data_IF_449814097823
#
_entry.id   IF_449814097823
#
_cell.length_a   1.000
_cell.length_b   1.000
_cell.length_c   1.000
_cell.angle_alpha   90.00
_cell.angle_beta   90.00
_cell.angle_gamma   90.00
#
_symmetry.space_group_name_H-M   'P 1'
#
loop_
_entity.id
_entity.type
_entity.pdbx_description
1 polymer ?
#
# COMPACT_ATOMS: atom_id res chain seq x y z
N UNK A 1 30.05 22.24 8.24
CA UNK A 1 29.23 23.46 8.61
C UNK A 1 27.60 22.48 9.26
N UNK A 2 27.93 21.29 10.26
CA UNK A 2 26.27 20.52 11.16
C UNK A 2 25.88 21.36 11.37
N UNK A 3 24.60 22.35 11.15
CA UNK A 3 23.68 23.25 11.83
C UNK A 3 23.15 21.78 11.95
N UNK A 4 23.01 21.21 13.57
CA UNK A 4 22.32 20.61 14.02
C UNK A 4 20.94 21.20 13.90
N UNK A 5 20.19 20.41 13.67
CA UNK A 5 18.72 21.03 13.29
C UNK A 5 17.88 20.74 14.63
N UNK A 6 17.29 21.55 14.99
CA UNK A 6 16.78 21.98 16.28
C UNK A 6 15.47 21.18 16.16
N UNK A 7 15.37 20.00 16.73
CA UNK A 7 14.02 19.72 17.19
C UNK A 7 13.04 20.37 18.17
N UNK A 8 11.78 20.24 17.69
CA UNK A 8 10.51 20.80 18.46
C UNK A 8 10.03 19.78 18.97
N UNK A 9 9.78 19.89 20.07
CA UNK A 9 8.48 18.14 20.37
C UNK A 9 7.11 19.54 20.44
N UNK A 10 6.27 18.87 19.93
CA UNK A 10 4.45 18.36 19.40
C UNK A 10 4.03 17.61 20.26
N UNK A 11 3.14 17.58 21.13
CA UNK A 11 1.88 16.82 21.22
C UNK A 11 0.78 16.53 20.36
N UNK A 12 1.05 14.86 19.78
CA UNK A 12 -0.18 14.52 18.61
C UNK A 12 -0.91 13.56 19.12
N UNK A 13 -2.32 13.39 19.17
CA UNK A 13 -3.10 12.25 19.92
C UNK A 13 -2.12 11.79 20.53
N UNK A 14 -1.99 12.56 21.82
CA UNK A 14 -1.16 12.01 23.13
C UNK A 14 0.25 11.70 23.39
N UNK A 15 0.81 11.76 21.88
CA UNK A 15 2.28 11.56 21.55
C UNK A 15 3.57 12.65 21.44
N UNK A 16 4.37 12.76 21.65
CA UNK A 16 5.34 13.43 21.69
C UNK A 16 5.96 13.26 20.35
N UNK A 17 6.11 14.41 19.59
CA UNK A 17 6.95 14.05 18.38
C UNK A 17 7.77 15.14 18.07
N UNK A 18 8.73 14.68 17.31
CA UNK A 18 9.74 15.62 17.70
C UNK A 18 10.00 16.02 15.79
N UNK A 19 9.69 17.85 16.03
CA UNK A 19 9.84 18.24 14.25
C UNK A 19 10.78 18.77 14.39
N UNK A 20 11.25 19.18 13.21
CA UNK A 20 12.12 20.06 12.75
C UNK A 20 11.30 21.79 12.99
N UNK A 21 11.86 22.97 12.81
CA UNK A 21 11.16 24.50 13.20
C UNK A 21 10.50 24.59 11.95
N UNK A 22 10.33 24.40 11.03
CA UNK A 22 9.71 24.62 9.56
C UNK A 22 8.69 23.91 9.82
N UNK A 23 8.62 22.06 9.75
CA UNK A 23 7.79 21.64 10.35
C UNK A 23 6.44 22.16 11.09
N UNK A 24 7.22 22.42 12.68
CA UNK A 24 6.56 23.32 13.93
C UNK A 24 5.79 24.26 13.34
N UNK A 25 6.19 24.98 12.41
CA UNK A 25 5.31 26.56 12.03
C UNK A 25 4.59 26.46 11.04
N UNK A 26 4.97 25.41 10.35
CA UNK A 26 3.74 25.30 9.37
C UNK A 26 2.09 24.88 10.05
N UNK A 27 2.56 23.63 10.52
CA UNK A 27 1.58 23.18 11.77
C UNK A 27 0.85 24.12 12.51
N UNK A 28 1.22 25.11 13.13
CA UNK A 28 1.30 26.33 13.95
C UNK A 28 0.33 27.42 13.25
N UNK A 29 0.50 27.49 12.07
CA UNK A 29 0.07 28.48 11.14
C UNK A 29 -1.49 28.42 10.85
N UNK A 30 -2.22 29.54 10.78
CA UNK A 30 -3.76 30.21 10.86
C UNK A 30 -4.10 29.31 9.42
N UNK A 31 -5.04 28.23 9.56
CA UNK A 31 -6.09 27.87 8.41
C UNK A 31 -5.95 29.02 7.46
N UNK A 32 -6.18 28.44 5.91
CA UNK A 32 -6.41 29.08 4.67
C UNK A 32 -7.59 28.70 4.21
N UNK A 33 -7.86 29.79 3.41
CA UNK A 33 -9.83 29.90 2.86
C UNK A 33 -9.13 29.53 1.24
N UNK A 34 -9.83 28.88 0.59
CA UNK A 34 -9.61 28.25 -0.95
C UNK A 34 -11.40 27.83 -1.21
N UNK A 35 -11.52 28.09 -2.70
CA UNK A 35 -12.90 28.02 -3.53
C UNK A 35 -12.61 26.75 -4.12
N UNK A 36 -13.38 25.62 -4.36
CA UNK A 36 -13.51 24.91 -4.73
C UNK A 36 -14.67 24.49 -5.40
N UNK A 37 -14.83 24.50 -6.87
CA UNK A 37 -15.92 24.52 -7.83
C UNK A 37 -17.30 25.50 -7.24
N UNK A 38 -16.83 26.96 -5.92
CA UNK A 38 -17.96 27.37 -5.78
C UNK A 38 -18.10 27.46 -4.34
N UNK A 39 -17.23 26.23 -3.56
CA UNK A 39 -17.39 26.18 -2.43
C UNK A 39 -16.52 26.39 -1.73
N UNK A 40 -16.64 27.38 -0.83
CA UNK A 40 -15.43 27.93 0.36
C UNK A 40 -15.07 26.57 1.01
N UNK A 41 -13.80 26.58 1.31
CA UNK A 41 -13.33 25.88 2.23
C UNK A 41 -12.16 26.42 3.40
N UNK A 42 -12.63 26.07 4.67
CA UNK A 42 -11.26 26.43 5.20
C UNK A 42 -10.39 25.02 5.93
N UNK A 43 -8.69 25.32 5.61
CA UNK A 43 -8.11 24.28 5.78
C UNK A 43 -6.62 24.51 6.57
N UNK A 44 -6.39 23.83 7.28
CA UNK A 44 -4.85 23.88 7.38
C UNK A 44 -3.89 23.89 6.40
N UNK A 45 -2.53 24.63 6.87
CA UNK A 45 -1.68 24.68 5.84
C UNK A 45 -1.29 23.13 5.67
N UNK A 46 -0.38 22.37 6.57
CA UNK A 46 0.07 21.20 6.46
C UNK A 46 -1.22 20.19 7.91
N UNK A 47 -0.60 19.70 7.46
CA UNK A 47 -1.08 18.32 8.36
C UNK A 47 0.03 16.67 8.45
N UNK A 48 0.04 16.24 9.29
CA UNK A 48 0.58 15.11 9.58
C UNK A 48 0.25 13.84 9.03
N UNK A 49 0.80 13.26 8.12
CA UNK A 49 0.87 11.77 7.52
C UNK A 49 1.43 10.95 8.56
N UNK A 50 0.69 9.70 8.67
CA UNK A 50 1.19 8.89 9.59
C UNK A 50 1.56 7.32 8.71
N UNK A 51 3.03 6.57 8.52
CA UNK A 51 2.95 5.67 8.00
C UNK A 51 2.41 4.47 8.61
N UNK A 52 1.31 3.55 7.88
CA UNK A 52 0.20 2.83 8.23
C UNK A 52 0.93 1.56 9.26
N UNK A 53 2.43 1.32 8.82
CA UNK A 53 3.15 0.33 9.36
C UNK A 53 4.12 0.55 10.44
N UNK A 54 4.85 1.30 9.96
CA UNK A 54 5.85 1.74 11.15
C UNK A 54 5.36 2.76 12.49
N UNK A 55 3.77 3.66 12.04
CA UNK A 55 3.32 4.66 12.52
C UNK A 55 4.10 5.79 12.89
N UNK A 56 5.32 6.26 12.20
CA UNK A 56 5.93 7.59 12.24
C UNK A 56 5.16 8.73 11.23
N UNK A 57 5.27 9.72 12.27
CA UNK A 57 4.73 10.88 11.92
C UNK A 57 5.72 11.91 10.74
N UNK A 58 5.21 12.01 9.64
CA UNK A 58 5.82 13.16 9.04
C UNK A 58 4.78 14.38 8.81
N UNK A 59 5.57 15.55 8.90
CA UNK A 59 4.56 16.91 8.25
C UNK A 59 4.41 16.46 6.63
N UNK A 60 3.59 17.56 6.70
CA UNK A 60 2.58 16.95 4.75
C UNK A 60 2.01 18.37 4.39
N UNK A 61 2.63 19.03 3.70
CA UNK A 61 1.65 20.22 3.37
C UNK A 61 0.67 19.67 2.57
N UNK A 62 -0.96 20.30 3.24
CA UNK A 62 -2.23 19.97 2.23
C UNK A 62 -2.14 20.47 1.23
N UNK A 63 -2.89 19.18 0.33
CA UNK A 63 -2.96 19.89 -1.43
C UNK A 63 -4.15 20.07 -1.34
N UNK A 64 -4.04 20.66 -2.66
CA UNK A 64 -5.42 20.57 -3.49
C UNK A 64 -6.60 19.69 -3.19
N UNK A 65 -5.93 18.17 -3.43
CA UNK A 65 -6.43 16.80 -3.05
C UNK A 65 -7.34 16.75 -1.40
N UNK A 66 -6.50 16.84 -0.49
CA UNK A 66 -7.04 17.16 0.80
C UNK A 66 -8.40 18.31 0.99
N UNK A 67 -8.22 19.27 0.57
CA UNK A 67 -9.23 20.58 0.55
C UNK A 67 -9.98 20.16 0.16
N UNK A 68 -10.18 18.97 -1.80
CA UNK A 68 -11.25 18.68 -1.80
C UNK A 68 -12.13 17.66 -1.26
N UNK A 69 -11.50 16.96 -0.44
CA UNK A 69 -12.52 15.49 -0.19
C UNK A 69 -12.70 16.39 1.29
N UNK A 70 -12.19 17.46 2.72
CA UNK A 70 -13.28 17.53 3.01
C UNK A 70 -14.03 18.42 2.72
N UNK A 71 -13.88 19.49 1.68
CA UNK A 71 -15.16 19.51 0.76
C UNK A 71 -16.54 18.92 0.39
N UNK A 72 -16.05 17.69 0.31
CA UNK A 72 -17.19 16.28 -0.72
C UNK A 72 -17.12 16.61 -1.93
N UNK A 73 -15.62 17.07 -2.54
CA UNK A 73 -15.63 17.06 -4.13
C UNK A 73 -15.23 15.98 -4.80
N UNK A 74 -15.24 15.56 -5.33
CA UNK A 74 -14.86 14.09 -6.22
C UNK A 74 -13.76 14.98 -7.13
N UNK A 75 -12.57 14.26 -6.39
CA UNK A 75 -11.44 14.71 -7.79
C UNK A 75 -10.87 12.81 -7.79
N UNK A 76 -11.20 12.32 -9.40
CA UNK A 76 -10.48 11.32 -9.80
C UNK A 76 -8.78 11.03 -9.19
N UNK A 77 -8.15 9.80 -8.76
CA UNK A 77 -6.96 9.94 -8.25
C UNK A 77 -6.66 8.02 -9.08
N UNK A 78 -5.26 7.89 -9.49
CA UNK A 78 -5.42 6.72 -9.92
C UNK A 78 -3.49 6.35 -9.42
N UNK A 79 -2.41 7.14 -8.91
CA UNK A 79 -1.20 7.18 -8.59
C UNK A 79 -1.29 7.75 -7.19
N UNK A 80 -1.95 8.21 -6.53
CA UNK A 80 -2.16 8.96 -5.74
C UNK A 80 -2.57 7.76 -4.28
N UNK A 81 -1.71 7.47 -3.02
CA UNK A 81 -2.20 6.56 -1.45
C UNK A 81 -2.31 8.29 -0.76
N UNK A 82 -2.65 7.84 0.72
CA UNK A 82 -3.23 8.85 1.33
C UNK A 82 -1.64 8.67 2.18
N UNK A 83 -1.25 7.88 2.19
CA UNK A 83 0.01 7.54 2.94
C UNK A 83 1.75 7.45 2.27
N UNK A 84 1.43 8.01 0.97
CA UNK A 84 2.64 7.70 0.03
C UNK A 84 3.30 8.90 -0.54
N UNK A 85 4.70 9.47 -0.73
CA UNK A 85 4.82 10.80 -1.20
C UNK A 85 3.51 10.87 -2.98
N UNK A 86 3.38 12.00 -3.04
CA UNK A 86 2.66 12.17 -4.10
C UNK A 86 3.87 12.32 -5.29
N UNK A 87 3.71 11.60 -6.83
CA UNK A 87 4.68 11.49 -7.30
C UNK A 87 3.71 12.30 -8.87
N UNK A 88 2.28 12.68 -8.92
CA UNK A 88 1.78 13.55 -10.06
C UNK A 88 1.61 12.53 -11.50
N UNK A 89 2.12 11.05 -11.36
CA UNK A 89 2.71 10.91 -12.49
C UNK A 89 1.50 10.54 -13.76
N UNK A 90 0.06 10.34 -13.31
CA UNK A 90 -1.17 9.64 -13.98
C UNK A 90 -1.83 10.64 -13.87
N UNK A 91 -1.70 12.08 -13.41
CA UNK A 91 -2.30 13.43 -14.18
C UNK A 91 -3.77 13.34 -14.20
N UNK A 92 -4.38 12.19 -13.34
CA UNK A 92 -5.91 11.96 -12.97
C UNK A 92 -6.39 13.04 -12.53
N UNK A 93 -5.82 13.66 -11.24
CA UNK A 93 -5.99 14.77 -10.53
C UNK A 93 -5.89 15.87 -11.18
N UNK A 94 -6.10 16.44 -12.27
CA UNK A 94 -5.50 17.31 -12.58
C UNK A 94 -7.04 18.37 -12.35
N UNK A 95 -6.69 19.49 -12.12
CA UNK A 95 -7.65 20.69 -11.54
C UNK A 95 -7.12 22.00 -12.26
N UNK A 96 -7.75 22.94 -12.60
CA UNK A 96 -7.49 24.19 -13.24
C UNK A 96 -8.01 25.19 -11.86
N UNK A 97 -6.60 26.15 -11.71
CA UNK A 97 -6.04 27.48 -10.69
C UNK A 97 -6.23 28.44 -11.22
N UNK A 98 -6.31 28.74 -12.96
CA UNK A 98 -6.74 30.06 -13.67
C UNK A 98 -5.20 29.80 -14.20
N UNK A 99 -4.30 29.08 -14.10
CA UNK A 99 -2.68 29.18 -14.25
C UNK A 99 -2.86 28.54 -16.12
N UNK A 100 -1.93 28.36 -16.82
CA UNK A 100 -1.61 28.37 -18.46
C UNK A 100 -2.06 27.17 -18.47
N UNK A 101 -1.43 26.17 -17.51
CA UNK A 101 -1.48 24.14 -17.66
C UNK A 101 -2.33 23.89 -16.16
N UNK A 102 -2.97 22.56 -16.53
CA UNK A 102 -3.72 22.42 -15.40
C UNK A 102 -3.03 21.31 -14.43
N UNK A 103 -2.82 21.75 -12.91
CA UNK A 103 -2.06 20.98 -12.21
C UNK A 103 -2.83 19.81 -11.59
N UNK A 104 -1.56 18.89 -10.86
CA UNK A 104 -1.79 17.85 -10.12
C UNK A 104 -2.43 18.43 -8.64
N UNK A 105 -3.68 17.82 -8.85
CA UNK A 105 -4.62 18.29 -6.93
C UNK A 105 -3.61 17.09 -5.69
N UNK A 106 -3.17 16.30 -6.49
CA UNK A 106 -2.51 15.20 -5.13
C UNK A 106 -1.25 16.08 -4.93
N UNK A 107 -0.21 16.80 -5.37
CA UNK A 107 1.04 17.27 -5.48
C UNK A 107 0.87 18.65 -5.00
N UNK A 108 0.23 19.66 -5.67
CA UNK A 108 0.37 21.39 -5.52
C UNK A 108 -0.50 21.42 -4.27
N UNK A 109 0.63 22.35 -2.92
CA UNK A 109 -0.21 22.58 -2.09
C UNK A 109 -1.34 23.72 -2.23
N UNK A 110 -1.68 23.80 -0.85
CA UNK A 110 -3.07 25.20 -1.64
C UNK A 110 -2.49 26.15 -0.99
N UNK A 111 -3.12 27.64 -1.36
CA UNK A 111 -2.51 28.53 -1.35
C UNK A 111 -3.75 29.53 -0.68
N UNK A 112 -3.58 30.79 0.22
CA UNK A 112 -4.39 31.49 0.33
C UNK A 112 -5.27 32.11 -0.72
N UNK A 113 -6.65 32.40 -0.72
CA UNK A 113 -7.64 33.08 -2.11
C UNK A 113 -7.58 32.05 -3.10
N UNK A 114 -6.92 30.39 -3.15
CA UNK A 114 -6.81 29.89 -4.08
C UNK A 114 -8.75 29.45 -4.83
N UNK A 115 -8.42 29.83 -6.39
CA UNK A 115 -9.90 29.49 -6.99
C UNK A 115 -9.69 28.04 -7.44
N UNK A 116 -10.06 26.83 -7.13
CA UNK A 116 -10.07 25.93 -7.94
C UNK A 116 -11.30 25.14 -8.86
N UNK A 117 -10.96 24.95 -9.98
CA UNK A 117 -12.14 24.39 -11.00
C UNK A 117 -12.12 22.59 -11.02
N UNK A 118 -12.83 21.56 -10.65
CA UNK A 118 -12.54 20.59 -10.78
C UNK A 118 -13.11 19.81 -12.39
N UNK A 119 -13.37 18.54 -12.49
CA UNK A 119 -14.31 18.40 -14.65
C UNK A 119 -15.39 18.53 -13.80
N UNK A 120 -16.25 18.87 -12.83
CA UNK A 120 -17.61 19.21 -12.47
C UNK A 120 -18.19 21.16 -13.30
N UNK A 121 -17.12 22.07 -13.15
CA UNK A 121 -17.12 22.98 -13.45
C UNK A 121 -16.35 23.50 -14.65
N UNK A 122 -14.77 23.04 -14.95
CA UNK A 122 -14.23 23.09 -15.83
C UNK A 122 -14.41 22.14 -17.11
N UNK A 123 -14.92 22.50 -18.73
CA UNK A 123 -14.57 21.61 -19.35
C UNK A 123 -12.99 21.05 -19.91
N UNK A 124 -12.12 22.13 -19.98
CA UNK A 124 -11.15 21.61 -20.05
C UNK A 124 -10.28 20.67 -19.11
N UNK A 125 -10.74 20.57 -17.61
CA UNK A 125 -10.32 19.70 -17.40
C UNK A 125 -11.03 18.38 -17.05
N UNK A 126 -12.30 18.16 -17.39
CA UNK A 126 -12.97 16.98 -17.56
C UNK A 126 -12.88 16.49 -19.24
N UNK A 127 -12.58 17.04 -20.17
CA UNK A 127 -12.32 16.73 -21.49
C UNK A 127 -10.87 16.32 -21.22
N UNK A 128 -9.76 16.48 -20.27
CA UNK A 128 -8.20 16.47 -20.20
C UNK A 128 -8.45 14.73 -19.29
N UNK A 129 -9.40 14.72 -18.15
CA UNK A 129 -9.29 13.46 -17.48
C UNK A 129 -9.91 12.43 -18.67
N UNK A 130 -11.37 12.35 -19.46
CA UNK A 130 -11.51 12.13 -20.33
C UNK A 130 -10.64 11.39 -21.09
N UNK A 131 -9.75 12.04 -22.15
CA UNK A 131 -8.69 11.67 -22.85
C UNK A 131 -7.49 10.60 -22.31
N UNK A 132 -7.36 11.51 -21.19
CA UNK A 132 -6.50 10.37 -20.12
C UNK A 132 -6.66 8.88 -19.80
N UNK A 133 -8.48 8.80 -19.28
CA UNK A 133 -8.68 7.65 -19.38
C UNK A 133 -8.53 6.43 -20.39
N UNK A 134 -9.13 7.30 -21.97
CA UNK A 134 -9.34 6.05 -22.89
C UNK A 134 -7.77 5.89 -23.07
N UNK A 135 -6.46 7.09 -23.19
CA UNK A 135 -5.20 6.39 -22.91
C UNK A 135 -5.12 5.35 -22.01
N UNK A 136 -5.66 5.47 -20.82
CA UNK A 136 -5.04 4.40 -20.10
C UNK A 136 -5.75 3.02 -20.29
N UNK A 137 -7.25 2.92 -20.87
CA UNK A 137 -8.03 1.95 -20.86
C UNK A 137 -7.00 1.15 -22.43
N UNK A 138 -6.70 1.87 -23.07
CA UNK A 138 -6.16 1.37 -24.23
C UNK A 138 -5.37 0.29 -23.85
N UNK A 139 -4.07 0.76 -22.99
CA UNK A 139 -3.16 -0.16 -22.63
C UNK A 139 -3.04 -0.95 -21.26
N UNK A 140 -4.28 -0.59 -20.66
CA UNK A 140 -4.79 -2.16 -19.98
C UNK A 140 -5.70 -3.05 -20.06
N UNK A 141 -5.34 -4.11 -20.66
CA UNK A 141 -6.17 -5.11 -20.51
C UNK A 141 -6.69 -5.72 -19.41
N UNK A 142 -7.44 -6.66 -19.56
CA UNK A 142 -7.99 -7.04 -18.47
C UNK A 142 -7.07 -8.01 -17.75
N UNK A 143 -7.27 -8.00 -16.65
CA UNK A 143 -6.04 -9.03 -15.97
C UNK A 143 -6.25 -10.27 -15.91
N UNK A 144 -5.63 -11.20 -16.72
CA UNK A 144 -5.69 -12.95 -16.82
C UNK A 144 -6.25 -13.82 -15.46
N UNK A 145 -5.68 -13.02 -14.13
CA UNK A 145 -6.44 -13.68 -13.02
C UNK A 145 -7.59 -13.10 -13.02
N UNK A 146 -8.36 -13.66 -12.70
CA UNK A 146 -10.12 -12.75 -12.95
C UNK A 146 -10.19 -12.21 -11.60
N UNK A 147 -10.76 -11.57 -11.99
CA UNK A 147 -11.90 -10.43 -10.56
C UNK A 147 -11.71 -9.47 -10.03
N UNK A 148 -10.63 -8.93 -10.67
CA UNK A 148 -10.06 -7.19 -10.45
C UNK A 148 -11.07 -6.41 -11.47
N UNK A 149 -12.10 -7.19 -12.48
CA UNK A 149 -13.01 -6.16 -13.68
C UNK A 149 -14.22 -5.41 -12.63
N UNK A 150 -14.48 -5.70 -11.68
CA UNK A 150 -15.27 -5.84 -10.53
C UNK A 150 -15.19 -5.18 -9.56
N UNK A 151 -14.91 -3.76 -9.26
CA UNK A 151 -15.04 -3.57 -7.90
C UNK A 151 -13.91 -2.95 -7.55
N UNK A 152 -12.37 -3.76 -7.94
CA UNK A 152 -10.59 -3.70 -7.64
C UNK A 152 -10.21 -2.91 -8.47
N UNK A 153 -10.83 -2.82 -9.57
CA UNK A 153 -9.87 -2.03 -10.69
C UNK A 153 -10.44 -0.81 -10.47
N UNK A 154 -9.85 0.12 -10.08
CA UNK A 154 -10.22 1.40 -9.71
C UNK A 154 -10.13 2.17 -11.08
N UNK A 155 -9.40 2.07 -12.79
CA UNK A 155 -9.77 2.27 -13.81
C UNK A 155 -11.15 2.39 -13.97
N UNK A 156 -11.54 1.20 -14.11
CA UNK A 156 -12.78 0.77 -14.85
C UNK A 156 -13.60 1.70 -14.44
N UNK A 157 -13.61 1.35 -12.65
CA UNK A 157 -14.45 1.81 -11.33
C UNK A 157 -14.49 3.75 -12.14
N UNK A 158 -13.80 4.12 -12.34
CA UNK A 158 -13.56 5.84 -12.68
C UNK A 158 -13.69 6.09 -14.02
N UNK A 159 -13.91 4.89 -15.08
CA UNK A 159 -14.20 5.05 -16.67
C UNK A 159 -15.61 5.00 -16.72
N UNK A 160 -16.29 4.47 -15.35
CA UNK A 160 -18.08 4.25 -15.46
C UNK A 160 -18.05 5.46 -14.80
N UNK A 161 -18.07 5.97 -13.48
CA UNK A 161 -17.76 7.28 -12.95
C UNK A 161 -17.88 8.70 -14.00
N UNK A 162 -16.95 8.74 -15.06
CA UNK A 162 -17.00 9.85 -16.11
C UNK A 162 -18.11 9.12 -17.07
N UNK A 163 -18.71 8.46 -16.79
CA UNK A 163 -19.65 8.03 -17.98
C UNK A 163 -19.22 7.46 -19.26
N UNK A 164 -18.14 7.03 -18.68
CA UNK A 164 -17.53 6.03 -20.51
C UNK A 164 -17.55 4.73 -20.36
N UNK A 165 -17.45 3.87 -20.87
CA UNK A 165 -17.67 2.53 -21.29
C UNK A 165 -16.06 2.22 -20.97
N UNK A 166 -15.89 1.39 -19.91
CA UNK A 166 -14.69 1.00 -19.71
C UNK A 166 -14.00 0.20 -20.09
N UNK A 167 -14.69 -0.51 -21.33
CA UNK A 167 -13.85 -1.41 -22.06
C UNK A 167 -14.12 -0.96 -23.80
N UNK A 168 -13.99 0.56 -24.10
CA UNK A 168 -13.85 0.92 -25.43
C UNK A 168 -12.64 2.39 -25.55
N UNK A 169 -12.18 2.10 -26.33
CA UNK A 169 -11.29 3.22 -26.76
C UNK A 169 -10.91 3.98 -27.86
N UNK A 170 -10.82 4.78 -28.61
CA UNK A 170 -10.82 5.55 -29.66
C UNK A 170 -9.46 5.03 -30.34
N UNK A 171 -8.57 5.07 -29.24
CA UNK A 171 -7.16 5.21 -29.58
C UNK A 171 -6.74 3.30 -29.95
N UNK A 172 -5.88 3.66 -30.86
CA UNK A 172 -5.36 2.00 -31.36
C UNK A 172 -4.59 1.40 -29.84
N UNK A 173 -4.79 -0.18 -30.00
CA UNK A 173 -3.95 -0.76 -28.57
C UNK A 173 -3.01 -1.31 -28.69
N UNK A 174 -2.00 -1.04 -27.61
CA UNK A 174 -0.48 -1.34 -27.62
C UNK A 174 -0.05 -2.42 -28.22
N UNK A 175 0.84 -2.41 -29.46
CA UNK A 175 1.13 -3.70 -30.01
C UNK A 175 1.74 -4.40 -29.29
N UNK A 176 2.94 -4.04 -28.04
CA UNK A 176 3.63 -4.57 -27.53
C UNK A 176 3.17 -5.78 -26.67
N UNK A 177 3.27 -6.91 -26.37
CA UNK A 177 2.86 -7.86 -25.05
C UNK A 177 4.03 -7.56 -24.71
N UNK A 178 3.98 -6.95 -23.30
CA UNK A 178 4.62 -6.96 -21.98
C UNK A 178 4.57 -8.00 -21.19
N UNK A 179 4.13 -9.30 -20.74
CA UNK A 179 4.28 -10.12 -20.57
C UNK A 179 3.78 -10.58 -19.48
N UNK A 180 3.69 -11.82 -18.84
CA UNK A 180 3.31 -12.08 -17.26
C UNK A 180 4.19 -12.67 -16.74
N UNK A 181 4.47 -12.28 -15.59
CA UNK A 181 5.28 -13.16 -14.39
C UNK A 181 4.57 -14.08 -13.26
N UNK A 182 4.66 -15.33 -13.30
CA UNK A 182 4.26 -16.17 -12.42
C UNK A 182 4.95 -17.25 -11.70
N UNK A 183 6.16 -16.15 -11.64
CA UNK A 183 7.48 -17.29 -10.61
C UNK A 183 6.81 -16.98 -9.39
N UNK A 184 6.32 -16.00 -9.17
CA UNK A 184 6.02 -16.32 -7.47
C UNK A 184 4.77 -17.08 -6.94
N UNK A 185 5.26 -17.60 -5.62
CA UNK A 185 3.89 -18.76 -5.25
C UNK A 185 2.88 -18.20 -5.04
N UNK A 186 3.03 -16.72 -4.52
CA UNK A 186 1.62 -16.01 -4.27
C UNK A 186 1.32 -15.01 -4.98
N UNK A 187 2.03 -14.23 -5.55
CA UNK A 187 1.82 -13.39 -6.22
C UNK A 187 1.45 -13.64 -8.06
N UNK A 188 1.14 -13.12 -8.87
CA UNK A 188 0.76 -13.28 -9.96
C UNK A 188 1.18 -11.75 -10.67
N UNK A 189 1.81 -11.88 -11.58
CA UNK A 189 2.08 -10.43 -12.54
C UNK A 189 1.55 -10.73 -13.85
N UNK A 190 0.60 -9.21 -14.17
CA UNK A 190 0.30 -9.12 -15.79
C UNK A 190 0.61 -7.60 -15.83
N UNK A 191 1.98 -7.49 -16.66
CA UNK A 191 2.47 -6.21 -17.23
C UNK A 191 1.20 -5.98 -17.75
N UNK A 192 0.91 -6.60 -18.76
CA UNK A 192 -0.30 -5.91 -19.95
C UNK A 192 -1.84 -5.10 -18.84
N UNK A 193 -1.83 -5.38 -17.81
CA UNK A 193 -2.45 -4.66 -16.87
C UNK A 193 -1.98 -3.67 -16.63
N UNK A 194 -0.76 -3.66 -16.37
CA UNK A 194 -0.08 -2.19 -15.70
C UNK A 194 -0.34 -0.97 -16.28
N UNK A 195 -0.39 0.22 -15.53
CA UNK A 195 -0.64 1.52 -15.76
C UNK A 195 0.39 2.31 -15.66
N UNK A 196 1.46 2.01 -14.92
CA UNK A 196 2.85 2.24 -14.70
C UNK A 196 2.64 3.55 -13.69
N UNK A 197 1.91 3.75 -12.79
CA UNK A 197 1.17 3.99 -11.58
C UNK A 197 2.29 4.17 -10.28
N UNK A 198 3.12 3.77 -10.75
CA UNK A 198 4.20 3.73 -9.17
C UNK A 198 3.95 3.34 -7.75
N UNK A 199 2.20 3.00 -7.66
CA UNK A 199 2.31 2.61 -6.75
C UNK A 199 2.42 1.29 -6.16
N UNK A 200 2.92 0.78 -6.32
CA UNK A 200 3.49 -1.18 -6.42
C UNK A 200 5.29 -0.42 -5.80
N UNK A 201 5.99 0.11 -6.82
CA UNK A 201 6.98 0.89 -6.52
C UNK A 201 7.34 1.48 -4.74
N UNK A 202 6.38 2.18 -5.07
CA UNK A 202 6.08 2.85 -3.59
C UNK A 202 5.92 2.56 -2.47
N UNK A 203 4.76 1.35 -2.72
CA UNK A 203 4.15 0.38 -1.64
C UNK A 203 5.70 -0.40 -1.17
N UNK A 204 6.56 -1.14 -2.45
CA UNK A 204 7.69 -1.84 -1.81
C UNK A 204 8.81 -0.50 -1.41
N UNK A 205 9.28 0.22 -1.61
CA UNK A 205 10.23 1.24 -0.91
C UNK A 205 10.05 2.02 -0.09
N UNK A 206 8.99 2.70 -0.23
CA UNK A 206 8.53 3.42 1.00
C UNK A 206 8.06 3.29 2.13
N UNK A 207 7.43 2.44 2.03
CA UNK A 207 5.99 2.32 2.78
C UNK A 207 6.81 0.56 3.72
N UNK A 208 7.32 -0.38 2.56
CA UNK A 208 7.65 -1.76 3.40
C UNK A 208 9.42 -1.25 3.68
N UNK A 209 10.20 -0.85 2.51
CA UNK A 209 11.72 -0.70 2.59
C UNK A 209 12.06 -2.07 2.16
N UNK A 210 11.45 -2.10 1.05
CA UNK A 210 12.40 -3.65 0.83
C UNK A 210 13.21 -3.31 -0.49
N UNK A 211 12.83 -2.03 -1.02
CA UNK A 211 13.63 -1.85 -2.68
C UNK A 211 13.62 -2.97 -3.33
N UNK A 212 12.85 -3.86 -3.73
CA UNK A 212 12.56 -4.74 -4.54
C UNK A 212 12.21 -4.38 -6.08
N UNK A 213 11.08 -3.25 -6.01
CA UNK A 213 10.18 -3.26 -7.51
C UNK A 213 10.80 -1.50 -7.98
N UNK A 214 11.08 -1.92 -9.21
CA UNK A 214 11.55 -0.52 -9.89
C UNK A 214 11.00 -1.10 -11.04
N UNK A 215 11.36 0.15 -12.26
CA UNK A 215 11.30 0.31 -13.55
C UNK A 215 12.14 0.14 -14.37
N UNK A 216 11.78 -0.47 -15.18
CA UNK A 216 12.59 -0.87 -16.47
C UNK A 216 11.85 -1.00 -18.15
N UNK A 217 13.16 -0.37 -18.88
CA UNK A 217 12.70 -0.33 -20.44
C UNK A 217 12.02 1.51 -20.42
N UNK A 218 11.86 1.88 -21.76
CA UNK A 218 11.29 2.84 -21.70
C UNK A 218 9.86 3.09 -23.18
N UNK A 219 9.70 3.53 -23.23
CA UNK A 219 8.06 3.29 -24.34
C UNK A 219 7.06 2.71 -23.80
N UNK A 220 6.39 1.87 -25.30
CA UNK A 220 5.80 1.25 -25.58
C UNK A 220 6.37 -0.10 -24.15
N UNK A 221 7.40 -0.32 -24.13
CA UNK A 221 7.82 -1.32 -23.86
C UNK A 221 8.44 -1.70 -21.86
N UNK A 222 8.05 -0.47 -21.66
CA UNK A 222 8.32 -0.09 -20.12
C UNK A 222 7.33 -0.82 -19.27
N UNK A 223 7.72 -1.65 -18.53
CA UNK A 223 7.06 -2.07 -16.86
C UNK A 223 7.84 -1.87 -15.54
N UNK A 224 7.24 -2.70 -14.61
CA UNK A 224 7.63 -2.64 -13.51
C UNK A 224 8.61 -4.34 -13.73
N UNK A 225 9.41 -4.14 -12.65
CA UNK A 225 10.76 -5.17 -12.80
C UNK A 225 10.86 -4.98 -11.06
N UNK A 226 11.93 -6.62 -11.14
CA UNK A 226 12.09 -6.84 -9.55
C UNK A 226 13.47 -7.18 -9.86
N UNK A 227 14.26 -6.52 -8.89
CA UNK A 227 15.88 -6.48 -8.38
C UNK A 227 16.36 -5.54 -10.29
N UNK A 228 17.17 -6.91 -10.78
CA UNK A 228 18.25 -6.51 -11.76
C UNK A 228 17.32 -7.12 -13.20
N UNK A 229 15.86 -7.33 -13.07
CA UNK A 229 15.10 -7.63 -13.82
C UNK A 229 14.68 -9.44 -14.08
N UNK A 230 15.39 -9.98 -12.58
CA UNK A 230 14.68 -10.99 -12.37
C UNK A 230 13.18 -11.46 -12.47
N UNK A 231 12.63 -12.71 -12.63
CA UNK A 231 11.50 -12.66 -12.02
C UNK A 231 11.25 -12.69 -10.45
N UNK A 232 10.01 -12.01 -10.46
CA UNK A 232 9.48 -12.33 -8.99
C UNK A 232 9.81 -13.17 -8.07
N UNK A 233 9.69 -14.71 -8.31
CA UNK A 233 9.56 -15.97 -7.49
C UNK A 233 11.50 -16.05 -7.08
N UNK A 234 12.43 -15.36 -7.94
CA UNK A 234 13.71 -15.64 -7.47
C UNK A 234 14.34 -14.29 -7.26
N UNK A 235 13.38 -13.38 -7.08
CA UNK A 235 13.83 -12.06 -6.53
C UNK A 235 14.28 -11.67 -5.28
N UNK A 236 14.72 -10.44 -4.39
CA UNK A 236 14.71 -10.66 -3.06
C UNK A 236 13.09 -10.54 -2.54
N UNK A 237 12.25 -10.38 -2.91
CA UNK A 237 10.79 -9.87 -2.45
C UNK A 237 10.79 -11.10 -1.66
N UNK A 238 10.34 -10.64 -0.55
CA UNK A 238 9.57 -10.88 0.73
C UNK A 238 8.48 -11.27 0.82
N UNK A 239 7.70 -11.60 -0.62
CA UNK A 239 5.98 -11.56 -0.61
C UNK A 239 5.20 -11.50 0.42
N UNK A 240 5.13 -9.60 0.74
CA UNK A 240 4.38 -8.89 1.77
C UNK A 240 3.61 -8.71 1.16
N UNK A 241 2.89 -8.74 -0.26
CA UNK A 241 1.66 -8.61 -0.45
C UNK A 241 1.51 -7.10 -0.48
N UNK A 242 2.20 -6.19 -0.48
CA UNK A 242 2.01 -4.65 -0.17
C UNK A 242 1.55 -4.07 -1.87
N UNK A 243 2.60 -4.14 -2.54
CA UNK A 243 2.44 -4.15 -3.90
C UNK A 243 1.45 -4.27 -4.46
N UNK A 244 0.80 -5.61 -4.35
CA UNK A 244 -0.69 -6.05 -5.05
C UNK A 244 -1.78 -5.37 -4.29
N UNK A 245 -1.53 -5.20 -2.84
CA UNK A 245 -2.73 -4.32 -1.97
C UNK A 245 -2.52 -2.75 -2.59
N UNK A 246 -1.90 -2.40 -3.46
CA UNK A 246 -1.89 -1.00 -3.88
C UNK A 246 -2.15 -0.85 -5.10
N UNK A 247 -1.90 -2.38 -5.68
CA UNK A 247 -2.46 -1.97 -7.67
C UNK A 247 -3.76 -1.52 -7.99
N UNK A 248 -3.75 -0.35 -8.54
CA UNK A 248 -5.25 0.04 -8.98
C UNK A 248 -5.73 -0.57 -10.17
N UNK A 249 -5.18 -1.77 -10.23
CA UNK A 249 -6.09 -2.49 -11.88
C UNK A 249 -5.52 -3.82 -12.09
N UNK A 250 -5.03 -4.21 -11.00
CA UNK A 250 -4.75 -5.42 -10.64
C UNK A 250 -3.78 -6.09 -11.60
N UNK A 251 -2.65 -5.62 -12.30
CA UNK A 251 -1.04 -6.11 -12.98
C UNK A 251 -0.67 -7.10 -11.64
N UNK A 252 -0.98 -6.79 -10.10
CA UNK A 252 -0.27 -7.58 -9.39
C UNK A 252 -1.50 -7.87 -8.14
N UNK A 253 -1.91 -8.95 -8.13
CA UNK A 253 -2.82 -9.51 -7.43
C UNK A 253 -1.87 -11.09 -6.84
N UNK A 254 -2.83 -11.77 -5.90
CA UNK A 254 -2.78 -12.72 -5.64
C UNK A 254 -2.88 -13.91 -6.48
N UNK A 255 -2.25 -14.75 -6.89
CA UNK A 255 -2.58 -16.60 -7.03
C UNK A 255 -3.71 -16.64 -6.35
N UNK A 256 -4.73 -17.78 -6.46
CA UNK A 256 -5.85 -18.31 -5.99
C UNK A 256 -5.25 -19.65 -5.34
N UNK A 257 -4.69 -19.61 -4.23
CA UNK A 257 -4.19 -20.48 -3.25
C UNK A 257 -5.15 -22.01 -3.14
N UNK A 258 -6.28 -21.47 -3.47
CA UNK A 258 -7.93 -22.65 -3.09
C UNK A 258 -7.57 -23.75 -3.76
N UNK A 259 -7.03 -24.96 -2.68
CA UNK A 259 -7.05 -26.55 -3.76
C UNK A 259 -5.36 -26.64 -4.00
N UNK A 260 -4.60 -24.89 -3.24
CA UNK A 260 -3.28 -25.74 -3.52
C UNK A 260 -3.35 -26.52 -1.43
N UNK A 261 -2.97 -27.62 -1.46
CA UNK A 261 -2.76 -27.98 -0.16
C UNK A 261 -1.43 -27.89 0.98
N UNK A 262 -0.93 -26.61 0.12
CA UNK A 262 0.83 -26.19 0.83
C UNK A 262 0.67 -25.47 2.15
N UNK A 263 -0.58 -25.46 2.67
CA UNK A 263 -0.45 -24.76 4.04
C UNK A 263 -1.50 -25.77 4.94
N UNK A 264 -2.24 -26.79 4.18
CA UNK A 264 -3.16 -27.33 5.11
C UNK A 264 -2.84 -28.91 5.25
N UNK A 265 -2.50 -28.67 6.08
CA UNK A 265 -2.02 -30.24 6.97
C UNK A 265 -3.19 -30.98 7.46
N UNK A 266 -2.79 -32.08 7.58
CA UNK A 266 -3.98 -32.92 7.97
C UNK A 266 -4.99 -32.05 9.43
N UNK A 267 -6.46 -32.17 8.71
CA UNK A 267 -7.59 -31.51 9.97
C UNK A 267 -7.59 -30.08 9.94
N UNK A 268 -6.89 -29.20 8.83
CA UNK A 268 -7.29 -27.62 8.26
C UNK A 268 -8.94 -28.05 7.90
N UNK A 269 -9.09 -26.74 8.81
CA UNK A 269 -10.67 -26.43 8.18
C UNK A 269 -10.39 -24.90 7.48
N UNK A 270 -11.05 -25.00 6.54
CA UNK A 270 -11.72 -23.62 6.30
C UNK A 270 -12.40 -22.74 6.85
N UNK A 271 -12.21 -21.51 6.77
CA UNK A 271 -12.77 -20.43 7.77
C UNK A 271 -13.97 -19.83 7.14
N UNK A 272 -15.34 -19.47 7.76
CA UNK A 272 -16.47 -19.35 6.61
C UNK A 272 -16.06 -17.53 6.56
N UNK A 273 -17.06 -17.23 5.55
CA UNK A 273 -16.54 -16.01 5.01
C UNK A 273 -17.00 -15.09 6.28
N UNK A 274 -18.61 -15.43 6.30
CA UNK A 274 -19.20 -14.63 7.74
C UNK A 274 -17.82 -14.52 9.30
N UNK A 275 -17.49 -15.54 9.59
CA UNK A 275 -16.30 -15.44 10.67
C UNK A 275 -15.08 -14.45 10.42
N UNK A 276 -14.73 -14.48 8.78
CA UNK A 276 -13.78 -13.17 8.50
C UNK A 276 -14.42 -12.05 8.40
N UNK A 277 -15.76 -11.69 7.80
CA UNK A 277 -16.12 -10.77 8.04
C UNK A 277 -16.29 -10.06 9.60
N UNK A 278 -16.58 -10.81 10.37
CA UNK A 278 -16.93 -10.55 12.10
C UNK A 278 -15.27 -10.35 12.61
N UNK A 279 -14.19 -11.15 11.98
CA UNK A 279 -13.12 -10.87 12.29
C UNK A 279 -12.30 -9.59 12.81
N UNK A 280 -11.83 -8.97 13.44
CA UNK A 280 -11.41 -7.70 13.66
C UNK A 280 -10.05 -7.15 12.33
N UNK A 281 -8.97 -8.61 12.40
CA UNK A 281 -8.18 -8.28 11.38
C UNK A 281 -8.65 -8.09 10.22
N UNK A 282 -9.68 -8.81 9.68
CA UNK A 282 -9.93 -8.94 8.45
C UNK A 282 -11.25 -7.15 7.89
N UNK A 283 -11.40 -6.32 9.28
CA UNK A 283 -12.07 -5.27 9.02
C UNK A 283 -11.62 -4.24 8.48
N UNK A 284 -12.92 -3.76 7.25
CA UNK A 284 -12.18 -2.90 6.54
C UNK A 284 -11.49 -3.75 4.94
N UNK A 285 -11.58 -4.45 5.34
CA UNK A 285 -11.55 -5.91 3.41
C UNK A 285 -12.89 -5.67 2.64
N UNK A 286 -12.49 -5.46 1.50
CA UNK A 286 -14.26 -5.12 0.28
C UNK A 286 -14.68 -6.84 0.36
N UNK A 287 -15.69 -7.29 0.05
CA UNK A 287 -16.67 -8.32 0.32
C UNK A 287 -16.09 -8.67 -1.07
N UNK A 288 -15.87 -8.14 -2.35
CA UNK A 288 -15.32 -8.98 -3.57
C UNK A 288 -14.26 -9.76 -3.13
N UNK A 289 -13.03 -8.90 -2.49
CA UNK A 289 -11.93 -9.45 -1.93
C UNK A 289 -11.66 -10.76 -1.34
N UNK A 290 -13.00 -10.67 -0.26
CA UNK A 290 -12.76 -11.92 0.86
C UNK A 290 -13.54 -13.21 -0.05
N UNK A 291 -14.64 -12.64 -0.91
CA UNK A 291 -15.08 -13.96 -1.76
C UNK A 291 -13.86 -14.41 -2.92
N UNK A 292 -13.39 -13.55 -2.98
CA UNK A 292 -12.32 -14.09 -4.33
C UNK A 292 -11.03 -15.03 -3.15
N UNK A 293 -10.88 -14.63 -2.31
CA UNK A 293 -9.76 -15.49 -1.46
C UNK A 293 -10.24 -16.80 -0.62
N UNK A 294 -11.68 -16.74 -0.50
CA UNK A 294 -12.46 -18.08 0.29
C UNK A 294 -11.14 -19.20 0.02
N UNK A 295 -11.55 -19.60 1.39
CA UNK A 295 -10.13 -20.68 1.59
C UNK A 295 -8.88 -20.30 1.89
N UNK A 296 -8.48 -18.95 1.43
CA UNK A 296 -7.21 -19.14 1.69
C UNK A 296 -6.59 -18.92 3.20
N UNK A 297 -7.79 -18.85 4.45
CA UNK A 297 -7.59 -18.18 5.52
C UNK A 297 -8.44 -19.67 6.10
N UNK A 298 -7.66 -20.25 6.97
CA UNK A 298 -7.64 -22.11 7.38
C UNK A 298 -7.61 -21.84 8.75
N UNK A 299 -8.74 -22.63 9.78
CA UNK A 299 -8.54 -22.70 11.37
C UNK A 299 -7.28 -24.52 10.92
N UNK A 300 -6.31 -24.39 12.26
CA UNK A 300 -5.54 -25.46 12.02
C UNK A 300 -5.33 -25.65 13.58
N UNK A 301 -5.48 -27.10 14.25
CA UNK A 301 -5.16 -27.57 15.70
C UNK A 301 -3.80 -27.76 15.65
N UNK A 302 -2.96 -27.63 16.28
CA UNK A 302 -1.55 -28.25 16.46
C UNK A 302 -1.45 -28.86 17.75
N UNK A 303 -0.70 -30.29 18.07
CA UNK A 303 -0.71 -30.78 18.94
C UNK A 303 0.94 -30.18 20.01
N UNK A 304 0.60 -30.62 20.99
CA UNK A 304 1.65 -30.07 21.84
C UNK A 304 3.22 -30.78 22.06
N UNK A 305 4.13 -29.87 21.13
CA UNK A 305 5.22 -29.96 20.56
C UNK A 305 5.39 -30.00 19.34
N UNK A 306 4.36 -30.19 18.45
CA UNK A 306 4.46 -29.77 17.04
C UNK A 306 5.34 -28.76 16.19
N UNK A 307 5.48 -28.50 15.48
CA UNK A 307 6.88 -27.44 14.96
C UNK A 307 5.74 -26.97 14.26
N UNK A 308 5.23 -25.42 13.92
CA UNK A 308 4.36 -24.92 13.28
C UNK A 308 5.13 -24.17 12.04
N UNK A 309 6.65 -24.01 12.46
CA UNK A 309 7.49 -23.08 10.93
C UNK A 309 8.90 -23.67 11.86
N UNK A 310 10.05 -23.60 10.75
CA UNK A 310 11.60 -23.75 10.60
C UNK A 310 12.29 -21.93 10.75
N UNK A 311 12.97 -22.11 11.61
CA UNK A 311 13.99 -20.56 11.09
C UNK A 311 14.28 -20.95 9.98
N UNK A 312 14.43 -19.84 9.05
CA UNK A 312 15.44 -19.95 7.66
C UNK A 312 14.06 -21.08 6.33
N UNK A 313 12.87 -21.15 7.09
CA UNK A 313 12.10 -21.68 5.89
C UNK A 313 11.27 -20.29 5.60
N UNK A 314 11.36 -20.35 3.81
CA UNK A 314 10.66 -19.70 3.24
C UNK A 314 9.13 -19.76 3.53
N UNK A 315 8.37 -18.29 4.34
CA UNK A 315 7.39 -18.59 5.06
C UNK A 315 6.24 -17.83 3.73
N UNK A 316 5.13 -18.46 3.55
CA UNK A 316 3.86 -18.15 2.92
C UNK A 316 2.80 -18.11 3.49
N UNK A 317 2.81 -18.15 5.36
CA UNK A 317 1.53 -17.83 5.55
C UNK A 317 1.62 -17.52 6.75
N UNK A 318 0.77 -16.45 7.41
CA UNK A 318 0.72 -15.59 8.42
C UNK A 318 -0.10 -16.49 9.63
N UNK A 319 0.43 -16.41 10.81
CA UNK A 319 -0.11 -17.82 12.08
C UNK A 319 -0.84 -16.23 12.73
N UNK A 320 -2.30 -16.85 13.00
CA UNK A 320 -3.12 -15.59 14.05
C UNK A 320 -3.42 -17.05 15.38
N UNK A 321 -3.01 -16.81 16.50
CA UNK A 321 -3.03 -17.76 17.69
C UNK A 321 -4.68 -17.57 18.24
N UNK A 322 -5.24 -18.44 18.05
CA UNK A 322 -7.01 -18.11 18.66
C UNK A 322 -7.32 -18.76 19.56
N UNK A 323 -6.24 -19.88 20.11
CA UNK A 323 -6.79 -20.38 21.71
C UNK A 323 -5.09 -21.09 21.96
N UNK A 324 -4.46 -20.97 22.64
CA UNK A 324 -3.16 -21.88 22.93
C UNK A 324 -2.12 -21.08 23.52
N UNK A 325 -0.77 -21.36 23.71
CA UNK A 325 0.52 -20.72 24.03
C UNK A 325 1.53 -21.68 22.60
N UNK A 326 2.20 -20.90 22.16
CA UNK A 326 3.68 -21.06 21.37
C UNK A 326 4.68 -20.57 22.01
N UNK A 327 5.90 -21.28 21.40
CA UNK A 327 7.04 -21.21 22.04
C UNK A 327 7.77 -20.90 20.52
N UNK A 328 8.60 -19.67 20.85
CA UNK A 328 9.61 -19.47 20.10
C UNK A 328 10.76 -19.66 20.21
N UNK A 329 11.89 -19.99 19.34
CA UNK A 329 12.82 -20.78 19.31
C UNK A 329 14.25 -20.11 18.03
N UNK A 330 14.72 -19.59 18.65
CA UNK A 330 15.69 -18.67 17.55
C UNK A 330 17.05 -19.72 17.83
N UNK A 331 17.63 -20.18 16.40
CA UNK A 331 18.88 -21.07 16.32
C UNK A 331 19.83 -19.86 16.50
N UNK A 332 20.26 -18.97 16.09
CA UNK A 332 21.26 -17.95 16.09
C UNK A 332 20.44 -16.63 17.01
N UNK A 333 21.71 -16.40 17.95
CA UNK A 333 21.63 -15.43 18.99
C UNK A 333 21.68 -14.38 18.04
N UNK A 334 20.43 -13.36 18.57
CA UNK A 334 20.40 -11.75 17.92
C UNK A 334 21.62 -11.02 18.25
N UNK A 335 22.77 -11.43 17.40
CA UNK A 335 24.26 -10.69 17.96
C UNK A 335 24.17 -9.55 17.33
N UNK A 336 23.33 -9.38 16.11
CA UNK A 336 23.52 -7.67 15.72
C UNK A 336 22.69 -6.41 16.08
N UNK A 337 22.16 -6.70 16.91
CA UNK A 337 21.14 -6.00 17.26
C UNK A 337 22.07 -4.93 18.51
N UNK A 338 22.86 -4.21 18.13
CA UNK A 338 24.03 -3.38 19.00
C UNK A 338 22.89 -2.41 20.10
N UNK A 339 22.91 -2.34 20.72
CA UNK A 339 22.10 -1.58 21.73
C UNK A 339 22.30 -0.39 21.63
N UNK A 340 21.47 0.28 21.07
CA UNK A 340 20.78 1.99 20.17
C UNK A 340 19.81 1.64 22.04
N UNK A 341 19.64 2.62 22.90
CA UNK A 341 18.51 2.96 23.47
C UNK A 341 18.06 3.70 22.76
N UNK A 342 16.38 3.82 22.61
CA UNK A 342 15.32 4.10 21.98
C UNK A 342 14.48 2.79 22.87
N UNK A 343 13.49 3.62 23.70
CA UNK A 343 12.15 3.66 24.81
C UNK A 343 10.82 2.73 23.75
N UNK A 344 10.70 2.06 23.34
CA UNK A 344 9.91 1.51 22.26
C UNK A 344 9.82 -0.05 22.17
N UNK A 345 9.70 -0.61 20.78
CA UNK A 345 9.54 -1.91 20.18
C UNK A 345 10.52 -2.59 21.32
N UNK A 346 11.72 -2.37 21.29
CA UNK A 346 13.12 -3.07 21.71
C UNK A 346 12.84 -2.95 23.33
N UNK A 347 12.41 -2.45 24.02
CA UNK A 347 12.04 -2.65 25.42
C UNK A 347 11.00 -4.07 25.40
N UNK A 348 9.89 -4.41 24.63
CA UNK A 348 9.62 -5.60 24.25
C UNK A 348 9.85 -6.77 23.91
N UNK A 349 11.18 -6.35 22.96
CA UNK A 349 12.07 -7.73 22.90
C UNK A 349 12.83 -8.23 23.78
N UNK A 350 13.44 -6.88 24.56
CA UNK A 350 14.61 -7.58 25.70
C UNK A 350 13.48 -7.94 26.83
N UNK A 351 12.52 -8.12 27.09
CA UNK A 351 11.27 -8.93 28.42
C UNK A 351 11.42 -10.43 27.58
N UNK A 352 11.44 -10.69 26.03
CA UNK A 352 11.36 -11.76 25.30
C UNK A 352 12.88 -12.75 25.74
N UNK A 353 13.74 -11.27 25.03
CA UNK A 353 15.21 -12.22 25.46
C UNK A 353 15.80 -12.87 27.15
N UNK A 354 15.08 -12.06 27.88
CA UNK A 354 15.71 -12.16 29.16
C UNK A 354 14.59 -13.45 30.26
N UNK A 355 13.52 -14.35 29.02
CA UNK A 355 12.86 -14.86 29.26
C UNK A 355 13.48 -16.29 29.11
N UNK A 356 13.54 -16.06 27.87
CA UNK A 356 15.10 -16.94 26.75
C UNK A 356 16.34 -17.31 27.43
N UNK A 357 16.74 -16.47 28.06
CA UNK A 357 18.11 -16.54 28.81
C UNK A 357 18.49 -17.91 30.22
N UNK A 358 16.96 -17.97 30.83
CA UNK A 358 17.26 -18.94 32.06
C UNK A 358 16.66 -20.13 31.92
N UNK A 359 16.50 -20.63 30.67
CA UNK A 359 16.04 -22.15 30.45
C UNK A 359 17.43 -23.02 30.41
N UNK A 360 17.41 -23.89 30.93
CA UNK A 360 18.58 -24.79 31.62
C UNK A 360 18.80 -25.40 30.15
N UNK A 361 19.92 -25.51 30.10
CA UNK A 361 20.26 -26.89 28.93
C UNK A 361 19.86 -28.01 28.37
N UNK A 362 19.20 -28.38 29.71
CA UNK A 362 18.29 -29.67 30.10
C UNK A 362 17.30 -29.64 29.39
N UNK A 363 16.63 -28.12 29.43
CA UNK A 363 15.28 -28.33 28.55
C UNK A 363 15.33 -27.68 26.93
N UNK A 364 16.33 -27.95 26.70
CA UNK A 364 16.91 -27.78 25.09
C UNK A 364 16.74 -28.67 24.17
N UNK A 365 16.62 -29.95 24.69
CA UNK A 365 16.56 -31.45 24.21
C UNK A 365 14.58 -31.38 24.21
N UNK A 366 13.89 -30.78 24.53
CA UNK A 366 12.50 -30.93 25.16
C UNK A 366 12.14 -29.73 24.25
N UNK A 367 12.62 -28.75 23.93
CA UNK A 367 12.38 -27.00 23.52
C UNK A 367 11.74 -27.70 21.65
N UNK A 368 10.98 -27.18 21.41
CA UNK A 368 9.95 -26.94 19.98
C UNK A 368 9.66 -26.30 19.22
N UNK A 369 9.84 -26.16 18.48
CA UNK A 369 9.56 -25.10 17.55
C UNK A 369 8.58 -24.69 16.83
N UNK A 370 8.25 -23.31 16.67
CA UNK A 370 7.68 -22.74 16.01
C UNK A 370 8.18 -21.92 14.79
#
# INVERSE_FOLDING_TARGET
MNVAEELFPMVVDGRVVELDRIASDLLKAPPIKITIDGKEVEIARATLSKNPITGELKPKLTTILDAAQKAGVFIPILCHREHMEPVAVCRFCAVDIGARTLVAACHRPVEEGMKVSTGATSDKVKNSVKILTELLLVDNEVPRVVNREYGDNELRTIAKKLGMDPHASRFPKNPNDRGTDDSSMIISVDHNACILCDRCVRACNEVRHNEVLGRMNKGFKSRISFDLNDPMGNSSCVSCGECMASCPTGALTNKKLVGSNLAAGPGALPVSLDDLFTHELFKGISKPFMEWNQGSVIRRKFKQGEIICNEGESGSTAFIIEEGVVDVFLKSPLNHIKNTQSSGFLGLIKKFTTTLSTASRDEEKKARYI
#
